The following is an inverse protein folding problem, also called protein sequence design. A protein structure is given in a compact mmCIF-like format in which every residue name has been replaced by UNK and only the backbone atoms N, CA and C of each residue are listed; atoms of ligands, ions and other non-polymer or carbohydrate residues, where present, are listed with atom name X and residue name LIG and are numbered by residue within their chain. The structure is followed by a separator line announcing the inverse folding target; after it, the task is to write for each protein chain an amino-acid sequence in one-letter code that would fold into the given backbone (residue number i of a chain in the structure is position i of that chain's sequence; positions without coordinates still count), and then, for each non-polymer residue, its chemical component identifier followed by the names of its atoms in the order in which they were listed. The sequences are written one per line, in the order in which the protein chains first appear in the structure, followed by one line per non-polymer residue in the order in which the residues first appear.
data_IF_494453459186
#
_entry.id   IF_494453459186
#
_cell.length_a   1.000
_cell.length_b   1.000
_cell.length_c   1.000
_cell.angle_alpha   90.00
_cell.angle_beta   90.00
_cell.angle_gamma   90.00
#
_symmetry.space_group_name_H-M   'P 1'
#
loop_
_entity.id
_entity.type
_entity.pdbx_description
1 polymer ?
#
# COMPACT_ATOMS: atom_id res chain seq x y z
N UNK A 1 -18.83 70.58 72.64
CA UNK A 1 -17.77 69.61 72.38
C UNK A 1 -17.54 68.64 71.90
N UNK A 2 -19.46 68.20 71.17
CA UNK A 2 -19.85 66.67 70.71
C UNK A 2 -19.47 67.01 68.86
N UNK A 3 -20.08 68.41 68.84
CA UNK A 3 -19.20 68.53 67.18
C UNK A 3 -18.22 68.14 66.93
N UNK A 4 -17.46 68.75 67.36
CA UNK A 4 -15.74 68.91 66.90
C UNK A 4 -15.44 67.26 66.65
N UNK A 5 -15.70 66.12 67.78
CA UNK A 5 -15.72 64.75 67.01
C UNK A 5 -15.88 64.22 66.40
N UNK A 6 -17.64 64.47 66.03
CA UNK A 6 -18.18 64.31 64.60
C UNK A 6 -17.27 64.07 63.12
N UNK A 7 -16.93 65.59 63.22
CA UNK A 7 -15.99 66.13 61.73
C UNK A 7 -15.06 65.04 61.79
N UNK A 8 -13.99 65.08 63.15
CA UNK A 8 -12.76 64.19 62.98
C UNK A 8 -12.85 63.07 62.57
N UNK A 9 -13.86 62.01 62.61
CA UNK A 9 -14.60 60.83 62.55
C UNK A 9 -14.86 60.66 60.66
N UNK A 10 -15.40 61.41 60.41
CA UNK A 10 -16.08 61.76 59.07
C UNK A 10 -14.30 61.98 58.32
N UNK A 11 -13.55 62.60 58.54
CA UNK A 11 -11.95 62.79 57.84
C UNK A 11 -11.44 61.90 58.01
N UNK A 12 -11.34 60.87 58.68
CA UNK A 12 -10.54 59.30 58.96
C UNK A 12 -11.05 58.36 58.13
N UNK A 13 -12.54 58.76 58.04
CA UNK A 13 -13.17 58.04 57.25
C UNK A 13 -13.09 58.20 55.64
N UNK A 14 -12.79 59.24 55.20
CA UNK A 14 -12.63 59.92 53.98
C UNK A 14 -11.20 59.35 53.76
N UNK A 15 -10.42 59.80 54.35
CA UNK A 15 -8.97 59.37 53.79
C UNK A 15 -8.64 57.85 54.08
N UNK A 16 -9.69 57.02 54.64
CA UNK A 16 -9.47 55.58 54.64
C UNK A 16 -10.09 54.80 53.28
N UNK A 17 -10.90 55.65 53.39
CA UNK A 17 -11.54 54.82 51.64
C UNK A 17 -11.17 55.27 50.71
N UNK A 18 -10.07 56.23 50.34
CA UNK A 18 -9.20 56.46 48.78
C UNK A 18 -8.02 55.11 48.81
N UNK A 19 -7.57 54.79 49.78
CA UNK A 19 -6.93 53.25 49.05
C UNK A 19 -7.51 52.59 48.92
N UNK A 20 -8.53 51.89 49.53
CA UNK A 20 -9.59 51.38 49.47
C UNK A 20 -9.58 51.26 47.73
N UNK A 21 -10.79 52.29 47.57
CA UNK A 21 -10.50 52.78 46.39
C UNK A 21 -9.31 52.14 45.04
N UNK A 22 -8.31 52.88 45.12
CA UNK A 22 -7.27 52.88 44.65
C UNK A 22 -6.60 50.81 44.54
N UNK A 23 -6.82 50.34 45.57
CA UNK A 23 -6.63 48.98 45.56
C UNK A 23 -7.99 48.03 44.79
N UNK A 24 -8.95 48.73 44.82
CA UNK A 24 -10.45 47.67 44.03
C UNK A 24 -9.76 47.67 42.42
N UNK A 25 -9.98 49.33 42.44
CA UNK A 25 -9.21 49.98 40.68
C UNK A 25 -7.98 49.13 40.27
N UNK A 26 -6.84 48.78 41.37
CA UNK A 26 -5.74 47.62 40.95
C UNK A 26 -6.09 46.31 40.53
N UNK A 27 -6.89 45.83 41.81
CA UNK A 27 -7.39 44.92 41.90
C UNK A 27 -8.52 44.43 40.03
N UNK A 28 -9.55 45.13 39.69
CA UNK A 28 -10.21 45.21 38.83
C UNK A 28 -9.26 44.68 37.81
N UNK A 29 -8.01 46.21 37.86
CA UNK A 29 -7.44 46.08 36.26
C UNK A 29 -6.44 44.83 36.13
N UNK A 30 -6.17 44.11 37.22
CA UNK A 30 -5.37 42.93 37.09
C UNK A 30 -6.40 41.96 36.79
N UNK A 31 -7.44 41.34 37.25
CA UNK A 31 -8.51 40.50 36.85
C UNK A 31 -8.68 40.69 35.87
N UNK A 32 -9.12 41.76 35.12
CA UNK A 32 -9.46 42.37 33.82
C UNK A 32 -8.06 41.78 32.46
N UNK A 33 -6.89 41.95 32.98
CA UNK A 33 -5.90 41.55 31.99
C UNK A 33 -5.61 39.81 32.43
N UNK A 34 -5.67 38.87 33.41
CA UNK A 34 -5.81 38.12 33.73
C UNK A 34 -6.37 37.11 32.65
N UNK A 35 -8.24 37.78 32.80
CA UNK A 35 -9.08 37.18 32.07
C UNK A 35 -8.74 37.34 30.51
N UNK A 36 -8.45 38.32 29.79
CA UNK A 36 -8.17 38.62 28.63
C UNK A 36 -6.65 37.25 28.09
N UNK A 37 -5.81 36.98 29.18
CA UNK A 37 -4.72 36.33 28.74
C UNK A 37 -5.57 34.98 28.80
N UNK A 38 -6.11 34.73 29.57
CA UNK A 38 -6.38 33.25 29.99
C UNK A 38 -7.61 32.74 28.19
N UNK A 39 -8.26 34.24 28.21
CA UNK A 39 -9.00 33.90 26.74
C UNK A 39 -8.30 33.55 25.24
N UNK A 40 -7.11 34.48 25.79
CA UNK A 40 -5.94 33.98 24.48
C UNK A 40 -5.19 32.86 24.29
N UNK A 41 -5.17 32.32 25.56
CA UNK A 41 -4.81 31.44 26.03
C UNK A 41 -5.74 30.33 25.39
N UNK A 42 -6.97 30.12 25.97
CA UNK A 42 -7.61 28.94 25.95
C UNK A 42 -8.10 28.93 23.84
N UNK A 43 -8.13 30.12 23.30
CA UNK A 43 -8.47 30.50 21.80
C UNK A 43 -7.25 29.67 21.20
N UNK A 44 -5.78 30.20 21.09
CA UNK A 44 -5.00 29.39 21.39
C UNK A 44 -4.41 28.01 21.44
N UNK A 45 -4.65 27.37 22.38
CA UNK A 45 -4.88 25.72 22.56
C UNK A 45 -6.02 25.40 21.77
N UNK A 46 -7.11 25.88 21.93
CA UNK A 46 -8.02 25.48 21.19
C UNK A 46 -7.78 25.44 19.61
N UNK A 47 -7.25 26.21 18.66
CA UNK A 47 -6.54 26.16 17.27
C UNK A 47 -5.30 25.42 17.48
N UNK A 48 -4.70 24.95 18.44
CA UNK A 48 -3.43 23.78 17.93
C UNK A 48 -4.15 22.56 18.25
N UNK A 49 -5.00 22.09 19.43
CA UNK A 49 -6.31 21.01 19.55
C UNK A 49 -6.44 20.85 17.81
N UNK A 50 -7.43 21.75 16.90
CA UNK A 50 -7.84 21.55 16.00
C UNK A 50 -6.82 21.34 14.90
N UNK A 51 -5.53 22.34 14.69
CA UNK A 51 -4.66 21.78 13.99
C UNK A 51 -3.98 20.31 14.13
N UNK A 52 -3.91 19.68 15.07
CA UNK A 52 -3.15 18.32 15.74
C UNK A 52 -4.09 16.88 14.76
N UNK A 53 -5.68 17.85 15.12
CA UNK A 53 -6.85 16.63 15.06
C UNK A 53 -6.73 16.89 13.26
N UNK A 54 -6.79 17.52 12.12
CA UNK A 54 -6.56 17.81 11.58
C UNK A 54 -5.22 16.61 11.21
N UNK A 55 -3.96 16.90 11.63
CA UNK A 55 -2.88 16.41 10.97
C UNK A 55 -3.22 14.94 11.33
N UNK A 56 -3.98 14.60 12.44
CA UNK A 56 -4.12 13.65 12.85
C UNK A 56 -5.00 12.65 11.80
N UNK A 57 -5.42 13.13 11.45
CA UNK A 57 -6.67 12.73 9.99
C UNK A 57 -6.13 12.36 8.95
N UNK A 58 -5.43 13.59 8.50
CA UNK A 58 -4.63 13.54 7.28
C UNK A 58 -3.51 11.91 7.24
N UNK A 59 -2.47 12.27 8.49
CA UNK A 59 -1.85 11.16 8.57
C UNK A 59 -2.57 9.28 8.82
N UNK A 60 -4.12 9.43 9.24
CA UNK A 60 -4.67 8.07 9.09
C UNK A 60 -5.17 8.06 7.94
N UNK A 61 -5.12 8.95 7.17
CA UNK A 61 -5.79 8.42 5.79
C UNK A 61 -4.98 7.92 4.74
N UNK A 62 -3.36 8.85 4.50
CA UNK A 62 -2.17 8.62 4.32
C UNK A 62 -1.70 7.04 4.47
N UNK A 63 -1.51 6.76 5.92
CA UNK A 63 -1.59 5.36 6.60
C UNK A 63 -2.19 3.87 6.09
N UNK A 64 -3.85 4.59 5.91
CA UNK A 64 -4.65 3.57 5.37
C UNK A 64 -4.81 3.50 3.75
N UNK A 65 -4.36 4.34 2.90
CA UNK A 65 -4.05 4.56 1.75
C UNK A 65 -2.53 3.68 1.26
N UNK A 66 -1.93 3.31 2.09
CA UNK A 66 -0.06 2.92 2.21
C UNK A 66 -0.77 1.13 2.34
N UNK A 67 -1.02 0.94 3.20
CA UNK A 67 -1.56 0.00 3.86
C UNK A 67 -2.69 -0.67 2.73
N UNK A 68 -3.38 -0.29 2.47
CA UNK A 68 -4.13 -0.99 1.19
C UNK A 68 -3.36 -0.92 -0.14
N UNK A 69 -2.29 -0.06 -0.59
CA UNK A 69 -1.80 -0.37 -1.59
C UNK A 69 -0.06 -1.92 -1.49
N UNK A 70 0.23 -1.74 -0.27
CA UNK A 70 0.97 -2.35 0.51
C UNK A 70 -0.05 -4.01 0.54
N UNK A 71 -1.15 -4.11 0.85
CA UNK A 71 -2.31 -5.17 0.66
C UNK A 71 -1.93 -5.91 -1.18
N UNK A 72 -2.39 -4.77 -1.95
CA UNK A 72 -2.70 -4.99 -3.02
C UNK A 72 -1.32 -5.84 -3.57
N UNK A 73 0.07 -5.24 -3.49
CA UNK A 73 1.13 -5.52 -3.87
C UNK A 73 1.44 -7.04 -3.33
N UNK A 74 1.37 -7.37 -2.45
CA UNK A 74 1.06 -8.45 -1.52
C UNK A 74 0.27 -9.39 -2.34
N UNK A 75 -1.01 -9.32 -2.87
CA UNK A 75 -1.46 -10.12 -3.33
C UNK A 75 -0.97 -10.03 -5.07
N UNK A 76 0.04 -9.13 -5.67
CA UNK A 76 -0.14 -9.11 -6.35
C UNK A 76 1.39 -10.17 -6.84
N UNK A 77 1.65 -9.97 -5.58
CA UNK A 77 3.41 -10.60 -5.87
C UNK A 77 3.34 -12.29 -5.68
N UNK A 78 1.91 -12.69 -5.38
CA UNK A 78 1.91 -14.54 -5.42
C UNK A 78 1.94 -14.87 -7.01
N UNK A 79 1.21 -14.11 -7.74
CA UNK A 79 2.27 -14.30 -9.23
C UNK A 79 3.41 -14.88 -9.72
N UNK A 80 3.74 -15.90 -9.86
CA UNK A 80 5.31 -16.09 -10.23
C UNK A 80 5.10 -16.79 -11.56
N UNK A 81 6.49 -16.98 -12.27
CA UNK A 81 6.60 -17.92 -13.68
C UNK A 81 7.98 -17.86 -13.44
N UNK A 82 8.54 -19.54 -14.07
CA UNK A 82 9.43 -19.46 -14.42
C UNK A 82 10.04 -21.26 -15.07
N UNK A 83 10.59 -20.77 -15.70
CA UNK A 83 11.24 -22.19 -16.67
C UNK A 83 11.64 -23.29 -15.71
N UNK A 84 10.97 -24.17 -15.94
CA UNK A 84 11.34 -25.91 -15.19
C UNK A 84 11.84 -27.39 -16.44
N UNK A 85 12.24 -28.00 -16.57
CA UNK A 85 11.85 -29.58 -16.81
C UNK A 85 11.85 -30.71 -16.25
N UNK A 86 10.68 -31.37 -16.95
CA UNK A 86 10.74 -32.74 -15.66
C UNK A 86 10.72 -34.16 -16.42
N UNK A 87 11.72 -34.97 -15.89
CA UNK A 87 12.05 -36.15 -16.59
C UNK A 87 11.16 -37.04 -16.73
N UNK A 88 10.61 -37.65 -17.51
CA UNK A 88 9.68 -38.61 -18.27
C UNK A 88 9.67 -39.96 -18.90
N UNK A 89 9.48 -41.19 -19.11
CA UNK A 89 9.59 -42.56 -19.76
C UNK A 89 10.39 -41.94 -21.19
N UNK A 90 9.68 -41.44 -21.67
CA UNK A 90 10.32 -40.64 -22.81
C UNK A 90 11.06 -39.36 -23.33
N UNK A 91 11.52 -39.19 -22.49
CA UNK A 91 12.53 -37.90 -22.34
C UNK A 91 12.52 -37.01 -21.49
N UNK A 92 12.95 -35.27 -21.66
CA UNK A 92 12.81 -34.53 -21.06
C UNK A 92 11.55 -33.35 -21.51
N UNK A 93 10.78 -33.19 -20.73
CA UNK A 93 9.38 -32.36 -20.93
C UNK A 93 10.01 -31.27 -20.54
N UNK A 94 9.86 -29.91 -21.30
CA UNK A 94 10.40 -28.57 -20.81
C UNK A 94 8.81 -27.79 -20.97
N UNK A 95 8.75 -26.35 -19.79
CA UNK A 95 7.79 -25.70 -19.84
C UNK A 95 8.11 -24.82 -18.70
N UNK A 96 7.07 -23.89 -18.88
CA UNK A 96 6.85 -23.11 -17.74
C UNK A 96 6.28 -23.38 -16.84
N UNK A 97 6.59 -22.87 -15.39
CA UNK A 97 5.87 -23.21 -14.33
C UNK A 97 5.19 -21.56 -13.73
N UNK A 98 3.81 -22.15 -13.48
CA UNK A 98 3.07 -20.48 -13.31
C UNK A 98 2.54 -20.74 -11.89
N UNK A 99 2.42 -20.28 -10.93
CA UNK A 99 2.51 -20.69 -9.33
C UNK A 99 1.37 -19.30 -9.35
N UNK A 100 0.46 -19.08 -8.14
CA UNK A 100 -0.75 -17.96 -8.05
C UNK A 100 -0.96 -18.63 -6.26
N UNK A 101 0.01 -19.45 -5.88
CA UNK A 101 0.01 -19.84 -4.50
C UNK A 101 0.38 -18.47 -3.44
N UNK A 102 -0.47 -17.99 -2.49
CA UNK A 102 0.48 -17.22 -1.18
C UNK A 102 -1.23 -17.16 -0.24
N UNK A 103 -0.26 -15.95 0.48
CA UNK A 103 -1.07 -16.03 1.83
C UNK A 103 -2.58 -15.86 1.90
N UNK A 104 -3.25 -15.25 0.60
CA UNK A 104 -4.35 -14.91 0.56
C UNK A 104 -4.73 -15.61 -1.06
N UNK A 105 -5.65 -16.37 -1.22
CA UNK A 105 -5.97 -17.19 -2.38
C UNK A 105 -6.84 -16.16 -3.23
N UNK A 106 -6.37 -15.61 -4.42
CA UNK A 106 -6.37 -15.06 -5.44
C UNK A 106 -6.39 -15.44 -7.04
N UNK A 107 -7.60 -15.04 -7.55
CA UNK A 107 -7.92 -15.33 -9.14
C UNK A 107 -7.77 -13.95 -9.39
N UNK A 108 -6.71 -14.62 -10.68
CA UNK A 108 -6.09 -13.39 -11.53
C UNK A 108 -6.43 -13.25 -12.80
N UNK A 109 -6.97 -12.06 -13.43
CA UNK A 109 -7.68 -12.20 -15.06
C UNK A 109 -6.29 -11.46 -16.00
N UNK A 110 -6.52 -12.18 -17.48
CA UNK A 110 -6.29 -11.51 -18.38
C UNK A 110 -4.31 -11.72 -18.29
N UNK A 111 -4.47 -12.59 -17.62
CA UNK A 111 -3.09 -13.19 -17.76
C UNK A 111 -2.18 -13.37 -19.30
N UNK A 112 -1.26 -12.40 -19.51
CA UNK A 112 -0.57 -12.76 -20.83
C UNK A 112 1.52 -12.94 -20.32
N UNK A 113 1.54 -13.93 -20.75
CA UNK A 113 3.12 -14.50 -20.62
C UNK A 113 3.94 -14.47 -21.68
N UNK A 114 4.98 -13.58 -21.60
CA UNK A 114 5.75 -12.86 -22.24
C UNK A 114 6.79 -14.11 -22.31
N UNK A 115 7.63 -14.60 -22.39
CA UNK A 115 9.11 -15.56 -22.51
C UNK A 115 9.81 -15.95 -23.48
N UNK A 116 11.13 -16.11 -23.39
CA UNK A 116 12.11 -16.62 -24.50
C UNK A 116 11.89 -18.12 -24.54
N UNK A 117 11.70 -18.28 -25.71
CA UNK A 117 11.70 -20.32 -25.60
C UNK A 117 12.65 -20.29 -27.22
N UNK A 118 14.00 -21.11 -26.35
CA UNK A 118 14.97 -21.90 -27.32
C UNK A 118 15.29 -19.87 -28.08
N UNK A 119 15.67 -19.02 -27.56
CA UNK A 119 16.21 -17.78 -28.17
C UNK A 119 14.93 -16.75 -28.61
N UNK A 120 13.54 -17.14 -28.68
CA UNK A 120 12.48 -16.86 -29.49
C UNK A 120 11.52 -16.19 -28.81
N UNK A 121 11.17 -15.12 -28.75
CA UNK A 121 10.13 -14.60 -27.49
C UNK A 121 8.92 -14.88 -28.09
N UNK A 122 7.88 -15.43 -27.20
CA UNK A 122 6.23 -15.90 -27.61
C UNK A 122 5.69 -15.28 -25.92
N UNK A 123 4.44 -15.39 -27.06
CA UNK A 123 3.76 -14.88 -25.34
C UNK A 123 2.22 -15.61 -25.52
N UNK A 124 1.87 -16.02 -24.50
CA UNK A 124 0.39 -16.27 -24.16
C UNK A 124 0.02 -16.01 -23.52
N UNK A 125 -2.01 -16.00 -23.50
CA UNK A 125 -2.39 -15.55 -22.84
C UNK A 125 -3.55 -16.52 -22.22
N UNK A 126 -4.16 -16.08 -20.89
CA UNK A 126 -5.27 -17.27 -19.94
C UNK A 126 -5.87 -16.47 -19.47
N UNK A 127 -7.13 -16.24 -19.60
CA UNK A 127 -8.42 -15.53 -19.34
C UNK A 127 -8.12 -15.25 -18.06
N UNK A 128 -8.38 -16.38 -16.79
CA UNK A 128 -8.31 -17.00 -15.73
C UNK A 128 -7.77 -17.58 -15.06
N UNK A 129 -7.02 -17.00 -14.33
CA UNK A 129 -6.11 -18.16 -13.39
C UNK A 129 -6.58 -18.22 -11.62
N UNK A 130 -7.04 -19.43 -11.53
CA UNK A 130 -7.70 -19.72 -9.68
C UNK A 130 -6.25 -19.59 -9.26
N UNK A 131 -6.26 -19.62 -7.99
CA UNK A 131 -5.71 -20.19 -7.07
C UNK A 131 -4.72 -21.36 -7.33
N UNK A 132 -3.49 -21.96 -7.44
CA UNK A 132 -2.94 -22.88 -7.64
C UNK A 132 -1.65 -22.83 -8.43
N UNK A 133 -1.24 -23.98 -9.16
CA UNK A 133 0.33 -24.57 -9.73
C UNK A 133 -0.25 -25.12 -10.87
N UNK A 134 0.51 -24.67 -12.00
CA UNK A 134 -0.14 -24.71 -13.55
C UNK A 134 1.52 -24.98 -14.48
N UNK A 135 1.36 -25.76 -15.07
CA UNK A 135 2.40 -26.12 -15.96
C UNK A 135 2.19 -26.04 -17.63
N UNK A 136 2.83 -24.88 -17.86
CA UNK A 136 2.40 -24.54 -19.50
C UNK A 136 3.74 -25.46 -20.25
N UNK A 137 3.18 -26.45 -20.79
CA UNK A 137 4.53 -27.45 -21.59
C UNK A 137 4.79 -26.79 -23.04
N UNK A 138 6.08 -26.66 -23.32
CA UNK A 138 6.57 -26.20 -24.45
C UNK A 138 7.13 -27.35 -25.36
N UNK A 139 5.94 -27.36 -26.29
CA UNK A 139 5.89 -28.81 -27.11
C UNK A 139 5.97 -28.49 -28.96
N UNK A 140 6.64 -29.54 -29.52
CA UNK A 140 7.26 -29.23 -30.57
C UNK A 140 5.73 -29.50 -31.54
N UNK A 141 5.77 -29.38 -32.66
CA UNK A 141 4.95 -29.55 -33.72
C UNK A 141 5.61 -31.19 -34.34
N UNK A 142 4.22 -32.05 -34.32
CA UNK A 142 4.43 -33.28 -34.71
C UNK A 142 4.29 -33.61 -36.61
N UNK A 143 4.90 -33.95 -37.32
CA UNK A 143 6.22 -34.41 -36.97
C UNK A 143 7.64 -33.13 -36.74
N UNK A 144 8.74 -33.42 -36.36
CA UNK A 144 9.37 -32.41 -35.95
C UNK A 144 10.20 -31.85 -36.94
N UNK A 145 9.86 -30.62 -37.48
CA UNK A 145 10.33 -30.26 -38.54
C UNK A 145 11.95 -29.50 -37.72
N UNK A 146 13.11 -30.14 -38.48
CA UNK A 146 14.03 -29.03 -38.07
C UNK A 146 14.05 -27.62 -37.68
N UNK A 147 13.15 -26.95 -38.35
CA UNK A 147 13.04 -25.40 -38.73
C UNK A 147 11.74 -25.30 -37.59
N UNK A 148 11.26 -25.99 -37.27
CA UNK A 148 9.35 -25.75 -36.08
C UNK A 148 10.16 -25.33 -34.84
N UNK A 149 9.38 -24.71 -34.63
CA UNK A 149 9.76 -23.54 -33.52
C UNK A 149 8.43 -24.32 -32.54
N UNK A 150 9.60 -24.52 -31.01
CA UNK A 150 8.21 -25.11 -29.79
C UNK A 150 7.60 -23.91 -29.79
N UNK A 151 6.08 -24.11 -29.41
CA UNK A 151 5.17 -23.34 -28.80
C UNK A 151 5.02 -23.79 -27.68
N UNK A 152 4.17 -22.64 -26.73
CA UNK A 152 3.73 -23.20 -25.47
C UNK A 152 1.80 -23.66 -25.65
N UNK A 153 2.03 -24.90 -25.09
CA UNK A 153 0.90 -25.08 -25.32
C UNK A 153 -0.88 -24.82 -23.76
N UNK A 154 -1.41 -24.62 -23.85
CA UNK A 154 -2.50 -24.31 -22.75
C UNK A 154 -2.35 -25.22 -21.07
N UNK A 155 -1.98 -24.36 -20.21
CA UNK A 155 -2.02 -24.52 -19.08
C UNK A 155 -2.35 -25.55 -18.33
N UNK A 156 -2.18 -26.52 -17.67
CA UNK A 156 -2.49 -27.47 -16.68
C UNK A 156 -2.07 -27.73 -15.59
N UNK A 157 -3.12 -27.95 -15.29
CA UNK A 157 -3.22 -27.87 -13.38
C UNK A 157 -2.18 -28.79 -12.70
N UNK A 158 -1.27 -28.55 -11.92
CA UNK A 158 -0.28 -29.97 -11.40
C UNK A 158 -0.77 -29.78 -9.63
N UNK A 159 -0.65 -31.33 -9.37
CA UNK A 159 -0.91 -31.24 -7.88
C UNK A 159 0.48 -30.51 -7.24
N UNK A 160 0.50 -30.62 -5.81
CA UNK A 160 1.68 -30.38 -5.27
C UNK A 160 3.09 -31.63 -5.02
N UNK A 161 2.09 -32.96 -5.11
CA UNK A 161 3.13 -33.84 -5.23
C UNK A 161 3.70 -33.81 -6.94
N UNK A 162 3.00 -33.56 -7.86
CA UNK A 162 3.59 -33.48 -9.13
C UNK A 162 4.90 -32.34 -8.93
N UNK A 163 4.60 -31.34 -8.45
CA UNK A 163 5.49 -30.30 -8.81
C UNK A 163 7.07 -30.67 -8.11
N UNK A 164 6.55 -31.46 -7.02
CA UNK A 164 8.38 -32.16 -6.69
C UNK A 164 8.98 -32.36 -7.71
N UNK A 165 8.47 -32.83 -9.00
CA UNK A 165 9.25 -33.63 -10.61
C UNK A 165 9.85 -32.59 -11.16
N UNK A 166 9.29 -30.92 -10.91
CA UNK A 166 9.76 -30.31 -11.71
C UNK A 166 11.25 -29.43 -11.07
N UNK A 167 11.90 -29.57 -12.12
CA UNK A 167 13.36 -28.87 -12.02
C UNK A 167 13.73 -27.55 -12.38
N UNK A 168 14.02 -26.51 -11.14
CA UNK A 168 13.91 -25.29 -11.77
C UNK A 168 15.04 -25.33 -13.37
N UNK A 169 14.90 -24.19 -14.71
CA UNK A 169 16.07 -23.69 -14.95
C UNK A 169 16.77 -22.30 -14.72
N UNK A 170 17.55 -22.25 -13.71
CA UNK A 170 18.49 -21.44 -13.14
C UNK A 170 19.29 -20.87 -14.09
N UNK A 171 19.97 -21.62 -15.20
CA UNK A 171 21.00 -20.71 -15.69
C UNK A 171 20.57 -21.04 -17.64
N UNK A 172 19.77 -20.47 -17.86
CA UNK A 172 19.90 -20.71 -20.00
C UNK A 172 19.41 -19.87 -20.19
N UNK A 173 20.31 -18.79 -20.82
CA UNK A 173 20.20 -18.14 -21.49
C UNK A 173 19.54 -17.79 -23.38
N UNK A 174 18.64 -18.73 -23.43
CA UNK A 174 17.66 -19.31 -24.28
C UNK A 174 16.62 -19.60 -23.96
N UNK A 175 16.03 -19.13 -22.55
CA UNK A 175 15.14 -20.01 -21.80
C UNK A 175 15.11 -18.17 -20.61
N UNK A 176 14.11 -18.04 -20.34
CA UNK A 176 13.47 -16.58 -19.82
C UNK A 176 12.00 -16.64 -19.98
N UNK A 177 11.50 -15.96 -17.88
CA UNK A 177 10.18 -15.20 -18.34
C UNK A 177 10.60 -13.73 -18.41
N UNK A 178 10.12 -13.09 -19.48
CA UNK A 178 10.77 -11.99 -19.68
C UNK A 178 9.65 -10.84 -18.99
N UNK A 179 8.34 -11.13 -19.38
CA UNK A 179 7.43 -10.14 -18.63
C UNK A 179 5.86 -11.04 -18.67
N UNK A 180 5.21 -10.92 -17.30
CA UNK A 180 3.92 -11.16 -16.76
C UNK A 180 3.15 -10.24 -16.78
N UNK A 181 2.24 -9.84 -17.45
CA UNK A 181 0.77 -8.72 -17.53
C UNK A 181 -0.09 -9.73 -16.89
N UNK A 182 -0.97 -9.18 -15.43
CA UNK A 182 -2.09 -9.38 -15.30
C UNK A 182 -3.38 -8.78 -14.82
N UNK A 183 -4.55 -8.53 -14.09
CA UNK A 183 -5.69 -8.02 -13.66
C UNK A 183 -5.72 -8.73 -12.67
N UNK A 184 -5.76 -8.17 -11.32
CA UNK A 184 -5.84 -9.05 -9.90
C UNK A 184 -7.42 -9.00 -9.46
N UNK A 185 -7.86 -9.21 -8.93
CA UNK A 185 -9.36 -9.64 -8.34
C UNK A 185 -10.14 -8.00 -7.90
N UNK A 186 -9.21 -7.11 -7.69
CA UNK A 186 -9.95 -5.93 -7.59
C UNK A 186 -9.92 -4.93 -8.88
N UNK A 187 -9.36 -5.55 -9.68
CA UNK A 187 -9.36 -4.88 -10.77
C UNK A 187 -7.91 -3.97 -11.21
N UNK A 188 -6.66 -4.17 -10.35
CA UNK A 188 -5.36 -3.53 -10.86
C UNK A 188 -4.95 -4.03 -11.98
N UNK A 189 -4.84 -3.65 -12.91
CA UNK A 189 -3.50 -3.92 -13.68
C UNK A 189 -1.81 -4.10 -13.18
N UNK A 190 -1.26 -5.23 -13.20
CA UNK A 190 0.13 -5.51 -12.62
C UNK A 190 0.36 -5.79 -13.93
N UNK A 191 2.02 -5.54 -13.77
CA UNK A 191 3.08 -6.17 -14.77
C UNK A 191 4.17 -6.42 -13.73
N UNK A 192 4.86 -6.92 -14.11
CA UNK A 192 5.98 -8.07 -13.97
C UNK A 192 7.23 -7.93 -14.98
N UNK A 193 8.77 -7.26 -14.57
CA UNK A 193 10.11 -8.08 -15.58
C UNK A 193 11.10 -8.37 -15.12
N UNK A 194 11.63 -8.67 -15.44
CA UNK A 194 12.96 -8.57 -14.85
C UNK A 194 13.60 -7.69 -14.70
N UNK A 195 13.45 -6.60 -15.12
CA UNK A 195 14.44 -5.13 -14.71
C UNK A 195 13.78 -4.09 -14.07
N UNK A 196 12.39 -4.13 -13.79
CA UNK A 196 11.80 -3.34 -13.15
C UNK A 196 11.00 -3.78 -11.87
N UNK A 197 10.62 -5.35 -11.76
CA UNK A 197 10.06 -6.08 -10.78
C UNK A 197 8.57 -6.16 -11.04
N UNK A 198 7.90 -6.30 -9.64
CA UNK A 198 6.77 -5.63 -10.01
C UNK A 198 5.86 -4.33 -9.97
N UNK A 199 5.50 -3.77 -10.77
CA UNK A 199 5.13 -2.91 -11.02
C UNK A 199 3.19 -2.54 -11.46
N UNK A 200 3.23 -1.43 -11.00
CA UNK A 200 1.28 -1.25 -11.42
C UNK A 200 1.38 -0.67 -13.31
N UNK A 201 0.74 -1.37 -13.53
CA UNK A 201 0.53 -0.95 -15.22
C UNK A 201 -0.43 0.02 -15.12
N UNK A 202 -0.21 1.33 -15.91
CA UNK A 202 -0.97 2.46 -16.24
C UNK A 202 -2.43 1.63 -16.46
N UNK A 203 -3.33 2.41 -15.77
CA UNK A 203 -5.37 2.19 -16.69
C UNK A 203 -4.82 2.81 -17.94
N UNK A 204 -5.10 1.75 -18.49
CA UNK A 204 -5.96 1.91 -20.19
C UNK A 204 -6.61 3.13 -19.93
N UNK A 205 -6.21 4.31 -20.43
CA UNK A 205 -6.63 5.43 -20.67
C UNK A 205 -8.02 5.20 -21.58
N UNK A 206 -9.38 5.63 -20.84
CA UNK A 206 -10.60 5.17 -21.72
C UNK A 206 -10.78 5.78 -23.14
#
# INVERSE_FOLDING_TARGET
MLSALGNIAQIVAAFASVPALLLALQANRLANTTRTESYEQREKSHRLEMEIAQKNEEFAEQAALREMSRDQREIASNMQAWWVYRETEVGKEWGILLSTTGAVNSVFFDVRLTVRNMGKVQTTKVAMLPPGRYFIPSVFDDPPNFSAQPRLDDPKSISIEDFENYQPLLKASKYAVERIEFRDQLGQQWHWSLREGLTDAPSPTP
#
